data_IF_411273497680
#
_entry.id   IF_411273497680
#
_cell.length_a   1.000
_cell.length_b   1.000
_cell.length_c   1.000
_cell.angle_alpha   90.00
_cell.angle_beta   90.00
_cell.angle_gamma   90.00
#
_symmetry.space_group_name_H-M   'P 1'
#
loop_
_entity.id
_entity.type
_entity.pdbx_description
1 polymer ?
#
# COMPACT_ATOMS: atom_id res chain seq x y z
N UNK A 1 44.88 22.62 85.63
CA UNK A 1 45.26 21.74 84.97
C UNK A 1 44.88 20.39 84.73
N UNK A 2 43.08 20.67 84.68
CA UNK A 2 42.21 19.76 85.02
C UNK A 2 41.64 18.97 83.15
N UNK A 3 42.01 17.68 83.40
CA UNK A 3 41.75 17.07 82.21
C UNK A 3 39.90 16.62 82.28
N UNK A 4 39.36 17.39 81.38
CA UNK A 4 37.75 16.35 81.41
C UNK A 4 37.81 15.07 80.01
N UNK A 5 37.30 14.20 81.03
CA UNK A 5 36.89 13.21 80.32
C UNK A 5 35.45 13.19 79.61
N UNK A 6 35.91 12.96 78.66
CA UNK A 6 34.58 12.86 77.29
C UNK A 6 33.96 11.53 77.08
N UNK A 7 32.77 11.17 77.70
CA UNK A 7 32.09 10.21 77.42
C UNK A 7 31.23 9.74 76.43
N UNK A 8 31.51 9.10 75.40
CA UNK A 8 30.82 8.82 74.09
C UNK A 8 29.67 7.35 74.44
N UNK A 9 28.69 8.09 74.30
CA UNK A 9 26.91 7.07 74.22
C UNK A 9 27.30 6.86 72.89
N UNK A 10 27.27 5.37 73.21
CA UNK A 10 27.01 4.33 71.43
C UNK A 10 25.47 4.46 71.72
N UNK A 11 24.90 4.95 70.38
CA UNK A 11 23.39 4.65 69.99
C UNK A 11 23.14 3.66 69.13
N UNK A 12 22.37 2.03 69.66
CA UNK A 12 21.97 1.53 68.63
C UNK A 12 21.63 1.69 67.57
N UNK A 13 21.98 1.60 66.36
CA UNK A 13 21.10 1.13 65.19
C UNK A 13 20.21 -0.05 64.63
N UNK A 14 19.16 0.50 64.91
CA UNK A 14 17.84 -0.90 64.55
C UNK A 14 17.74 -0.67 63.21
N UNK A 15 18.06 -1.46 62.09
CA UNK A 15 17.95 -1.78 61.13
C UNK A 15 16.73 -2.33 61.10
N UNK A 16 15.78 -1.27 59.74
CA UNK A 16 14.42 -1.38 59.51
C UNK A 16 14.37 -2.42 58.57
N UNK A 17 13.57 -3.66 58.68
CA UNK A 17 13.76 -4.67 57.37
C UNK A 17 12.93 -3.79 56.23
N UNK A 18 13.92 -3.51 54.27
CA UNK A 18 13.65 -3.14 53.23
C UNK A 18 12.22 -3.77 52.90
N UNK A 19 10.87 -3.30 53.04
CA UNK A 19 9.90 -3.65 52.59
C UNK A 19 10.06 -4.06 51.07
N UNK A 20 9.95 -5.12 50.33
CA UNK A 20 10.48 -4.83 48.98
C UNK A 20 9.41 -4.69 48.22
N UNK A 21 9.42 -3.82 46.90
CA UNK A 21 8.45 -3.31 46.40
C UNK A 21 7.79 -4.30 45.59
N UNK A 22 6.66 -4.57 45.41
CA UNK A 22 6.10 -5.28 44.50
C UNK A 22 6.76 -4.89 43.08
N UNK A 23 7.15 -6.08 42.25
CA UNK A 23 7.52 -6.30 41.09
C UNK A 23 6.33 -5.79 40.41
N UNK A 24 6.26 -4.32 39.65
CA UNK A 24 5.58 -3.92 38.50
C UNK A 24 5.03 -5.12 37.74
N UNK A 25 4.24 -5.28 37.25
CA UNK A 25 3.97 -6.22 36.13
C UNK A 25 4.42 -5.56 35.00
N UNK A 26 5.33 -6.10 34.09
CA UNK A 26 5.44 -6.23 32.98
C UNK A 26 4.28 -5.69 31.99
N UNK A 27 4.24 -4.32 31.45
CA UNK A 27 2.93 -4.82 30.53
C UNK A 27 2.61 -5.90 29.53
N UNK A 28 1.84 -6.42 29.50
CA UNK A 28 1.45 -7.76 28.15
C UNK A 28 2.08 -6.54 26.84
N UNK A 29 3.05 -7.21 26.17
CA UNK A 29 3.26 -6.65 24.46
C UNK A 29 1.84 -7.25 23.95
N UNK A 30 1.49 -5.69 23.60
CA UNK A 30 -0.02 -5.66 23.07
C UNK A 30 0.54 -6.77 21.37
N UNK A 31 -0.47 -7.63 21.35
CA UNK A 31 -0.43 -8.76 20.10
C UNK A 31 -0.40 -7.75 18.87
N UNK A 32 0.12 -8.02 18.45
CA UNK A 32 0.51 -7.43 17.09
C UNK A 32 -0.81 -7.68 15.92
N UNK A 33 -1.62 -6.48 15.41
CA UNK A 33 -2.46 -7.22 15.05
C UNK A 33 -2.26 -7.81 13.47
N UNK A 34 -3.47 -8.97 13.95
CA UNK A 34 -3.38 -10.01 12.07
C UNK A 34 -4.26 -9.20 10.98
N UNK A 35 -2.46 -8.96 9.85
CA UNK A 35 -3.11 -8.58 8.46
C UNK A 35 -3.53 -9.17 7.94
N UNK A 36 -3.46 -9.09 6.37
CA UNK A 36 -3.98 -9.76 5.32
C UNK A 36 -2.67 -10.07 4.59
N UNK A 37 -2.13 -11.09 4.17
CA UNK A 37 -0.88 -11.26 3.51
C UNK A 37 -1.01 -10.99 1.99
N UNK A 38 -2.17 -11.75 1.44
CA UNK A 38 -2.83 -12.11 0.21
C UNK A 38 -4.11 -12.25 -0.10
N UNK A 39 -4.95 -11.88 -1.19
CA UNK A 39 -5.79 -12.25 -2.09
C UNK A 39 -5.89 -13.50 -2.47
N UNK A 40 -6.75 -14.28 -2.58
CA UNK A 40 -6.89 -15.06 -4.27
C UNK A 40 -8.55 -15.99 -4.37
N UNK A 41 -8.54 -15.69 -5.43
CA UNK A 41 -9.89 -16.26 -6.20
C UNK A 41 -9.61 -17.95 -6.43
N UNK A 42 -10.17 -18.63 -5.69
CA UNK A 42 -10.37 -20.38 -6.22
C UNK A 42 -11.75 -20.49 -6.74
N UNK A 43 -12.59 -20.85 -5.97
CA UNK A 43 -14.15 -20.65 -6.35
C UNK A 43 -14.60 -19.23 -5.75
N UNK A 44 -14.00 -18.87 -5.11
CA UNK A 44 -14.58 -17.90 -4.41
C UNK A 44 -13.00 -16.72 -3.51
N UNK A 45 -13.83 -15.73 -3.77
CA UNK A 45 -12.60 -15.35 -2.86
C UNK A 45 -12.28 -15.47 -1.44
N UNK A 46 -11.12 -15.63 -1.21
CA UNK A 46 -10.32 -15.83 0.32
C UNK A 46 -9.25 -15.27 0.43
N UNK A 47 -9.18 -14.67 1.91
CA UNK A 47 -7.93 -13.37 2.34
C UNK A 47 -7.39 -14.77 3.18
N UNK A 48 -5.61 -14.82 2.76
CA UNK A 48 -4.84 -15.66 3.43
C UNK A 48 -4.13 -14.22 4.59
N UNK A 49 -4.50 -14.79 5.38
CA UNK A 49 -3.90 -13.93 7.05
C UNK A 49 -2.62 -14.51 6.91
N UNK A 50 -1.85 -13.15 7.54
CA UNK A 50 -0.30 -13.07 8.09
C UNK A 50 -0.24 -14.45 9.00
N UNK A 51 -1.05 -15.02 9.69
CA UNK A 51 -0.65 -16.00 10.69
C UNK A 51 -1.04 -16.99 10.34
N UNK A 52 -1.51 -17.13 8.52
CA UNK A 52 -1.77 -18.62 8.20
C UNK A 52 -3.17 -18.97 7.76
N UNK A 53 -4.05 -17.92 8.85
CA UNK A 53 -5.38 -18.79 9.00
C UNK A 53 -6.13 -18.19 7.00
N UNK A 54 -7.30 -18.54 6.66
CA UNK A 54 -7.37 -18.14 5.63
C UNK A 54 -9.35 -17.82 5.90
N UNK A 55 -10.03 -17.02 5.44
CA UNK A 55 -10.93 -16.08 5.44
C UNK A 55 -11.72 -16.19 4.47
N UNK A 56 -13.01 -16.61 4.32
CA UNK A 56 -13.58 -16.62 2.92
C UNK A 56 -14.64 -15.25 2.90
N UNK A 57 -14.68 -14.88 1.49
CA UNK A 57 -15.11 -13.93 1.10
C UNK A 57 -16.31 -13.92 0.11
N UNK A 58 -17.54 -14.77 0.09
CA UNK A 58 -18.31 -15.46 -0.41
C UNK A 58 -19.35 -14.69 -1.39
N UNK A 59 -19.25 -13.58 -0.40
CA UNK A 59 -20.10 -12.30 -0.83
C UNK A 59 -19.75 -11.43 -2.04
N UNK A 60 -18.13 -11.25 -2.39
CA UNK A 60 -17.56 -10.76 -3.08
C UNK A 60 -17.81 -11.23 -4.79
N UNK A 61 -18.06 -10.50 -5.46
CA UNK A 61 -18.23 -10.89 -7.23
C UNK A 61 -16.48 -11.47 -7.64
N UNK A 62 -16.66 -12.13 -8.30
CA UNK A 62 -15.93 -13.16 -8.76
C UNK A 62 -15.18 -12.49 -10.33
N UNK A 63 -16.51 -12.07 -10.95
CA UNK A 63 -16.76 -11.51 -12.17
C UNK A 63 -17.48 -10.25 -13.07
N UNK A 64 -17.34 -9.62 -13.41
CA UNK A 64 -18.53 -8.41 -13.98
C UNK A 64 -19.84 -9.24 -14.18
N UNK A 65 -20.97 -8.90 -13.39
CA UNK A 65 -21.81 -9.04 -14.02
C UNK A 65 -22.50 -9.42 -15.40
N UNK A 66 -23.79 -10.08 -16.42
CA UNK A 66 -23.80 -10.33 -17.30
C UNK A 66 -24.26 -8.78 -18.25
N UNK A 67 -24.80 -8.08 -17.46
CA UNK A 67 -25.09 -6.53 -18.35
C UNK A 67 -24.49 -5.71 -17.81
N UNK A 68 -22.96 -5.97 -17.68
CA UNK A 68 -22.01 -5.22 -17.27
C UNK A 68 -21.39 -4.54 -18.88
N UNK A 69 -21.02 -3.43 -18.60
CA UNK A 69 -19.75 -3.13 -20.09
C UNK A 69 -19.35 -4.25 -20.60
N UNK A 70 -18.34 -4.63 -19.74
CA UNK A 70 -17.31 -6.06 -19.89
C UNK A 70 -18.08 -6.97 -19.30
N UNK A 71 -18.88 -7.84 -20.10
CA UNK A 71 -19.44 -9.32 -18.78
C UNK A 71 -18.50 -10.15 -18.61
N UNK A 72 -18.35 -10.73 -17.62
CA UNK A 72 -17.14 -11.55 -17.52
C UNK A 72 -15.88 -11.81 -17.06
N UNK A 73 -15.56 -9.86 -17.29
CA UNK A 73 -14.26 -9.46 -16.69
C UNK A 73 -13.72 -9.45 -15.40
N UNK A 74 -12.45 -10.19 -15.44
CA UNK A 74 -12.02 -10.19 -13.90
C UNK A 74 -12.69 -8.81 -13.03
N UNK A 75 -13.28 -9.17 -11.77
CA UNK A 75 -13.82 -8.03 -11.05
C UNK A 75 -12.83 -7.99 -9.87
N UNK A 76 -12.16 -6.90 -9.37
CA UNK A 76 -11.45 -6.29 -8.80
C UNK A 76 -11.79 -6.87 -7.41
N UNK A 77 -10.47 -7.13 -6.59
CA UNK A 77 -10.55 -7.10 -5.45
C UNK A 77 -9.07 -6.87 -4.83
N UNK A 78 -9.14 -5.77 -3.91
CA UNK A 78 -8.08 -4.81 -3.35
C UNK A 78 -7.97 -5.40 -1.73
N UNK A 79 -6.43 -4.84 -1.63
CA UNK A 79 -6.51 -4.49 -0.16
C UNK A 79 -5.42 -3.60 -0.28
N UNK A 80 -5.74 -2.68 1.38
CA UNK A 80 -5.13 -1.32 1.68
C UNK A 80 -3.49 -2.06 1.97
N UNK A 81 -2.34 -0.87 1.75
CA UNK A 81 -1.06 -1.49 2.03
C UNK A 81 -1.02 -1.74 3.49
N UNK A 82 -1.52 -1.33 4.34
CA UNK A 82 -1.66 -1.95 5.75
C UNK A 82 -2.08 -3.19 6.42
N UNK A 83 -2.78 -3.88 5.08
CA UNK A 83 -3.21 -5.41 5.04
C UNK A 83 -4.28 -5.23 5.89
N UNK A 84 -5.17 -4.29 6.37
CA UNK A 84 -6.28 -4.48 7.04
C UNK A 84 -7.94 -4.23 6.85
N UNK A 85 -7.77 -3.56 5.29
CA UNK A 85 -8.94 -3.20 4.94
C UNK A 85 -8.63 -3.85 3.16
N UNK A 86 -10.14 -4.41 3.01
CA UNK A 86 -10.14 -5.06 1.63
C UNK A 86 -11.20 -4.42 1.25
N UNK A 87 -11.02 -4.49 0.14
CA UNK A 87 -12.07 -3.59 -0.95
C UNK A 87 -12.61 -4.64 -2.11
N UNK A 88 -14.06 -4.57 -2.57
CA UNK A 88 -14.63 -5.83 -3.37
C UNK A 88 -16.36 -5.22 -4.12
N UNK A 89 -16.74 -6.00 -4.96
CA UNK A 89 -18.41 -5.77 -5.48
C UNK A 89 -18.79 -6.58 -5.01
N UNK A 90 -19.94 -5.95 -4.23
CA UNK A 90 -20.96 -7.39 -3.32
C UNK A 90 -21.76 -7.88 -4.22
N UNK A 91 -21.93 -8.95 -4.19
CA UNK A 91 -22.87 -9.55 -5.05
C UNK A 91 -24.18 -9.03 -4.78
N UNK A 92 -24.87 -8.86 -3.51
CA UNK A 92 -26.28 -8.24 -3.43
C UNK A 92 -26.94 -7.35 -3.92
N UNK A 93 -26.01 -6.34 -4.71
CA UNK A 93 -26.09 -4.76 -4.82
C UNK A 93 -25.26 -4.49 -5.66
N UNK A 94 -24.06 -5.07 -6.18
CA UNK A 94 -23.46 -4.42 -7.14
C UNK A 94 -22.34 -3.35 -6.67
N UNK A 95 -22.38 -2.90 -5.27
CA UNK A 95 -22.06 -1.73 -4.74
C UNK A 95 -20.32 -2.31 -4.46
N UNK A 96 -19.76 -1.56 -4.71
CA UNK A 96 -18.48 -1.17 -4.13
C UNK A 96 -17.92 -1.01 -2.65
N UNK A 97 -17.51 -1.54 -1.96
CA UNK A 97 -17.32 -1.81 -0.37
C UNK A 97 -16.23 -1.89 0.04
N UNK A 98 -16.28 -1.64 1.37
CA UNK A 98 -14.63 -1.63 1.96
C UNK A 98 -15.01 -2.50 3.42
N UNK A 99 -14.55 -3.13 3.59
CA UNK A 99 -14.47 -4.06 5.07
C UNK A 99 -13.28 -4.31 5.68
N UNK A 100 -13.21 -4.53 7.05
CA UNK A 100 -12.22 -4.72 7.44
C UNK A 100 -12.11 -6.33 8.15
N UNK A 101 -11.47 -6.84 8.68
CA UNK A 101 -10.85 -8.01 8.99
C UNK A 101 -11.72 -8.55 10.31
N UNK A 102 -12.30 -7.25 11.31
CA UNK A 102 -13.28 -7.52 12.61
C UNK A 102 -14.42 -7.16 11.77
N UNK A 103 -15.18 -7.52 10.49
CA UNK A 103 -16.38 -7.35 10.05
C UNK A 103 -16.98 -6.49 9.49
N UNK A 104 -16.45 -4.93 9.75
CA UNK A 104 -16.84 -3.65 9.83
C UNK A 104 -17.56 -3.37 8.23
N UNK A 105 -18.21 -3.42 7.49
CA UNK A 105 -18.75 -2.72 6.02
C UNK A 105 -19.23 -1.83 6.34
N UNK A 106 -18.65 -1.25 4.67
CA UNK A 106 -19.91 0.07 4.32
C UNK A 106 -19.54 0.26 2.86
N UNK A 107 -20.52 1.17 2.04
CA UNK A 107 -20.40 1.36 0.55
C UNK A 107 -19.57 2.43 0.34
N UNK A 108 -18.45 2.28 -0.16
CA UNK A 108 -17.45 3.24 -0.92
C UNK A 108 -18.07 4.54 -1.53
N UNK A 109 -18.67 4.01 -2.65
CA UNK A 109 -19.59 5.12 -3.00
C UNK A 109 -20.61 4.66 -4.23
N UNK A 110 -21.90 5.26 -3.95
CA UNK A 110 -22.77 4.58 -5.18
C UNK A 110 -22.49 5.05 -6.64
N UNK A 111 -21.60 5.80 -6.79
CA UNK A 111 -20.93 5.98 -8.00
C UNK A 111 -19.86 5.18 -8.86
N UNK A 112 -19.46 3.82 -8.04
CA UNK A 112 -18.42 3.04 -8.20
C UNK A 112 -19.21 1.87 -8.43
N UNK A 113 -19.85 1.29 -9.46
CA UNK A 113 -20.43 0.39 -9.80
C UNK A 113 -19.92 -0.89 -10.50
N UNK A 114 -20.13 -2.42 -10.33
CA UNK A 114 -19.89 -3.36 -11.28
C UNK A 114 -20.02 -3.31 -12.65
N UNK A 115 -21.41 -2.28 -12.85
CA UNK A 115 -21.48 -2.20 -14.35
C UNK A 115 -20.26 -2.02 -15.25
N UNK A 116 -19.17 -0.76 -14.54
CA UNK A 116 -18.26 -0.41 -15.12
C UNK A 116 -17.06 -0.76 -14.95
N UNK A 117 -17.12 -2.41 -14.61
CA UNK A 117 -15.66 -3.16 -14.15
C UNK A 117 -15.29 -3.37 -15.89
N UNK A 118 -13.64 -3.62 -15.70
CA UNK A 118 -12.95 -3.29 -16.74
C UNK A 118 -12.82 -2.12 -17.88
N UNK A 119 -13.61 -1.20 -17.40
CA UNK A 119 -13.83 0.36 -17.58
C UNK A 119 -13.05 1.04 -16.48
N UNK A 120 -13.17 0.92 -15.35
CA UNK A 120 -13.12 1.84 -14.33
C UNK A 120 -12.12 0.48 -13.18
N UNK A 121 -10.90 1.13 -12.56
CA UNK A 121 -10.01 0.45 -12.16
C UNK A 121 -9.95 1.38 -10.56
N UNK A 122 -10.59 0.99 -9.60
CA UNK A 122 -10.45 1.00 -8.09
C UNK A 122 -9.24 1.22 -7.48
N UNK A 123 -8.83 1.97 -7.21
CA UNK A 123 -7.27 1.75 -6.23
C UNK A 123 -7.24 2.50 -4.90
N UNK A 124 -6.63 2.01 -4.05
CA UNK A 124 -6.89 2.57 -2.31
C UNK A 124 -5.51 2.62 -2.07
N UNK A 125 -5.09 3.66 -1.03
CA UNK A 125 -4.40 4.50 -0.01
C UNK A 125 -4.06 2.95 0.38
N UNK A 126 -2.83 3.50 1.14
CA UNK A 126 -1.98 2.60 2.06
C UNK A 126 -2.96 2.29 3.22
N UNK A 127 -3.67 3.26 3.99
CA UNK A 127 -4.46 3.40 5.18
C UNK A 127 -5.74 2.59 4.57
N UNK A 128 -6.35 2.75 3.82
CA UNK A 128 -7.33 1.97 3.10
C UNK A 128 -8.44 3.15 3.28
N UNK A 129 -7.91 4.77 3.33
CA UNK A 129 -9.19 5.52 3.46
C UNK A 129 -9.25 6.62 2.78
N UNK A 130 -8.42 6.14 1.18
CA UNK A 130 -9.05 7.25 0.43
C UNK A 130 -9.09 5.79 -1.20
N UNK A 131 -10.20 6.04 -1.75
CA UNK A 131 -10.31 5.32 -3.06
C UNK A 131 -10.33 6.13 -4.09
N UNK A 132 -9.93 6.18 -4.94
CA UNK A 132 -10.14 6.36 -6.65
C UNK A 132 -10.01 5.70 -7.38
N UNK A 133 -10.87 5.77 -8.80
CA UNK A 133 -11.50 5.19 -10.04
C UNK A 133 -10.18 5.55 -11.27
N UNK A 134 -9.45 5.02 -11.89
CA UNK A 134 -9.39 5.27 -12.87
C UNK A 134 -9.77 4.57 -13.93
N UNK A 135 -9.55 5.28 -15.38
CA UNK A 135 -10.58 4.70 -16.65
C UNK A 135 -9.64 4.98 -17.53
N UNK A 136 -10.17 4.65 -18.59
CA UNK A 136 -9.41 4.82 -20.06
C UNK A 136 -10.10 5.51 -20.70
N UNK A 137 -11.27 6.18 -20.41
CA UNK A 137 -11.79 7.78 -20.76
C UNK A 137 -11.28 8.98 -20.40
N UNK A 138 -11.08 10.03 -21.07
CA UNK A 138 -11.15 11.01 -20.25
C UNK A 138 -12.14 11.32 -19.53
N UNK A 139 -11.93 11.85 -18.38
CA UNK A 139 -12.99 12.75 -17.62
C UNK A 139 -13.81 12.18 -16.40
N UNK A 140 -13.86 10.79 -16.31
CA UNK A 140 -14.71 9.90 -15.73
C UNK A 140 -14.55 9.10 -14.01
N UNK A 141 -13.30 9.49 -13.43
CA UNK A 141 -12.49 8.52 -12.11
C UNK A 141 -13.34 9.15 -10.80
N UNK A 142 -13.49 8.67 -9.91
CA UNK A 142 -14.55 9.06 -9.10
C UNK A 142 -13.28 8.98 -7.62
N UNK A 143 -13.58 10.15 -7.09
CA UNK A 143 -12.33 10.33 -5.77
C UNK A 143 -13.27 10.13 -4.25
N UNK A 144 -12.46 9.23 -3.89
CA UNK A 144 -13.86 9.11 -1.96
C UNK A 144 -12.79 9.12 -0.92
N UNK A 145 -12.87 10.16 -0.42
CA UNK A 145 -12.22 10.28 1.16
C UNK A 145 -13.00 9.31 2.17
N UNK A 146 -12.87 8.30 2.44
CA UNK A 146 -13.84 7.58 3.36
C UNK A 146 -13.68 7.96 4.95
N UNK A 147 -12.51 8.41 5.65
CA UNK A 147 -12.61 9.40 6.60
C UNK A 147 -13.53 10.30 6.99
N UNK A 148 -14.20 11.13 6.06
CA UNK A 148 -14.99 11.91 5.52
C UNK A 148 -16.38 11.69 4.75
N UNK A 149 -16.52 10.19 4.40
CA UNK A 149 -17.67 9.66 3.78
C UNK A 149 -17.87 10.85 2.55
N UNK A 150 -16.99 10.94 2.13
CA UNK A 150 -17.30 12.35 0.84
C UNK A 150 -16.15 11.55 -0.37
N UNK A 151 -17.77 11.94 -1.25
CA UNK A 151 -16.98 11.44 -3.38
C UNK A 151 -16.62 13.33 -3.46
N UNK A 152 -15.54 13.28 -3.91
CA UNK A 152 -14.71 14.08 -4.08
C UNK A 152 -15.07 14.77 -5.38
N UNK A 153 -15.00 16.28 -5.95
CA UNK A 153 -15.07 16.61 -7.69
C UNK A 153 -13.93 16.36 -8.02
N UNK A 154 -13.55 15.89 -9.34
CA UNK A 154 -12.55 15.61 -9.58
C UNK A 154 -12.10 17.20 -9.75
N UNK A 155 -10.85 17.77 -9.95
CA UNK A 155 -10.03 18.79 -10.07
C UNK A 155 -9.93 18.84 -11.97
N UNK A 156 -10.39 20.26 -12.52
CA UNK A 156 -10.19 21.04 -13.50
C UNK A 156 -8.98 20.62 -14.10
N UNK A 157 -9.18 20.28 -15.80
CA UNK A 157 -7.66 20.14 -16.19
C UNK A 157 -6.95 19.05 -16.34
N UNK A 158 -7.88 17.34 -15.61
CA UNK A 158 -7.09 16.87 -15.67
C UNK A 158 -7.81 15.45 -16.87
N UNK A 159 -8.29 15.64 -17.57
CA UNK A 159 -8.47 14.71 -18.70
C UNK A 159 -7.80 13.69 -19.33
N UNK A 160 -6.79 13.55 -18.66
CA UNK A 160 -5.42 12.26 -19.56
C UNK A 160 -4.89 11.62 -18.46
N UNK A 161 -5.46 11.75 -16.92
CA UNK A 161 -4.46 12.08 -15.73
C UNK A 161 -4.29 10.18 -15.27
N UNK A 162 -3.56 9.69 -15.70
CA UNK A 162 -2.43 8.27 -15.00
C UNK A 162 -2.64 8.62 -13.25
N UNK A 163 -2.72 7.32 -12.39
CA UNK A 163 -2.11 7.54 -11.83
C UNK A 163 -0.78 6.74 -11.28
N UNK A 164 0.02 7.80 -10.37
CA UNK A 164 1.27 7.37 -10.07
C UNK A 164 1.48 6.52 -8.59
N UNK A 165 0.89 6.99 -7.56
CA UNK A 165 0.75 6.90 -6.61
C UNK A 165 -0.17 7.41 -5.25
N UNK A 166 0.71 7.07 -4.24
CA UNK A 166 -0.47 7.53 -2.79
C UNK A 166 1.38 7.38 -2.16
N UNK A 167 1.27 8.69 -1.53
CA UNK A 167 2.56 8.81 -0.15
C UNK A 167 2.25 7.93 0.63
N UNK A 168 2.83 7.11 1.16
CA UNK A 168 2.81 5.72 2.42
C UNK A 168 1.39 6.59 3.55
N UNK A 169 1.90 7.68 3.85
CA UNK A 169 0.83 7.97 4.97
C UNK A 169 -0.45 8.40 4.44
N UNK A 170 -0.66 8.10 3.30
CA UNK A 170 -2.02 8.47 2.47
C UNK A 170 -2.53 9.91 2.35
N UNK A 171 -1.64 10.41 2.60
CA UNK A 171 -2.32 12.35 3.00
C UNK A 171 -1.71 12.97 1.37
N UNK A 172 -1.11 12.52 0.36
CA UNK A 172 -0.98 12.66 -1.28
C UNK A 172 -0.84 11.63 -2.03
N UNK A 173 -1.70 12.43 -3.05
CA UNK A 173 -1.79 11.71 -4.14
C UNK A 173 -1.06 12.37 -5.56
N UNK A 174 -0.18 11.46 -5.99
CA UNK A 174 0.75 11.48 -7.28
C UNK A 174 0.12 11.45 -8.72
N UNK A 175 -0.71 12.12 -9.64
CA UNK A 175 -1.35 12.06 -10.88
C UNK A 175 -0.10 12.19 -11.58
N UNK A 176 0.26 11.66 -13.27
CA UNK A 176 0.28 12.40 -14.15
C UNK A 176 -0.35 12.23 -15.86
N UNK A 177 -0.19 13.57 -15.97
CA UNK A 177 -0.75 13.51 -16.74
C UNK A 177 0.39 14.84 -17.30
N UNK A 178 -0.55 15.96 -18.35
CA UNK A 178 0.64 16.90 -18.88
C UNK A 178 1.94 17.83 -17.84
N UNK A 179 1.43 17.24 -16.78
CA UNK A 179 2.17 17.57 -15.47
C UNK A 179 2.46 16.73 -15.03
N UNK A 180 3.33 16.29 -13.89
CA UNK A 180 3.31 15.24 -12.78
C UNK A 180 2.85 16.53 -11.36
N UNK A 181 1.75 15.97 -11.23
CA UNK A 181 0.76 16.84 -9.88
C UNK A 181 0.72 16.03 -8.70
N UNK A 182 0.96 16.76 -7.70
CA UNK A 182 0.79 16.06 -6.41
C UNK A 182 -0.75 16.91 -5.59
N UNK A 183 -1.53 16.12 -5.23
CA UNK A 183 -2.82 16.11 -4.89
C UNK A 183 -2.79 16.13 -3.10
N UNK A 184 -3.32 17.40 -2.30
CA UNK A 184 -4.01 16.84 -0.99
C UNK A 184 -4.91 16.04 -0.63
N UNK A 185 -5.36 15.60 -0.16
CA UNK A 185 -6.87 14.54 -0.07
C UNK A 185 -8.09 15.61 0.09
N UNK A 186 -8.04 16.84 -0.74
CA UNK A 186 -9.10 17.60 -0.64
C UNK A 186 -9.25 17.83 -2.41
N UNK A 187 -7.69 17.06 -3.23
CA UNK A 187 -7.31 17.31 -4.42
C UNK A 187 -7.15 18.55 -4.83
N UNK A 188 -6.50 19.56 -3.85
CA UNK A 188 -6.19 21.00 -4.29
C UNK A 188 -4.79 20.52 -4.61
N UNK A 189 -4.35 20.89 -6.01
CA UNK A 189 -2.99 20.66 -6.46
C UNK A 189 -1.70 21.87 -5.27
N UNK A 190 -0.70 20.79 -5.15
CA UNK A 190 0.39 21.39 -3.70
C UNK A 190 1.37 21.72 -4.47
N UNK A 191 2.44 20.42 -5.51
CA UNK A 191 3.25 20.99 -6.48
C UNK A 191 2.61 20.67 -7.94
N UNK A 192 3.32 21.16 -9.08
CA UNK A 192 3.03 20.66 -10.23
C UNK A 192 4.17 21.35 -11.50
N UNK A 193 5.02 20.42 -11.70
CA UNK A 193 5.88 19.92 -12.44
C UNK A 193 5.98 19.45 -14.11
N UNK A 194 6.47 20.10 -14.84
CA UNK A 194 6.39 19.72 -16.13
C UNK A 194 7.77 18.76 -16.69
N UNK A 195 7.36 17.65 -16.30
CA UNK A 195 8.35 16.75 -16.76
C UNK A 195 8.41 15.79 -17.62
N UNK A 196 9.53 15.19 -18.68
CA UNK A 196 9.16 13.51 -19.30
C UNK A 196 9.18 12.58 -18.56
N UNK A 197 9.68 12.50 -16.95
CA UNK A 197 9.77 11.13 -16.37
C UNK A 197 8.43 10.96 -16.20
N UNK A 198 8.72 10.37 -15.63
CA UNK A 198 6.72 8.90 -15.35
C UNK A 198 7.08 8.72 -13.91
N UNK A 199 7.14 8.92 -12.73
CA UNK A 199 7.21 8.90 -11.38
C UNK A 199 5.83 7.43 -10.61
N UNK A 200 6.70 6.59 -10.33
CA UNK A 200 5.91 5.35 -9.71
C UNK A 200 5.26 5.71 -8.50
N UNK A 201 6.19 6.46 -7.65
CA UNK A 201 5.98 6.83 -6.22
C UNK A 201 5.98 7.79 -5.86
N UNK A 202 5.40 8.58 -4.58
CA UNK A 202 5.78 9.46 -3.95
C UNK A 202 6.14 9.46 -2.30
N UNK A 203 7.36 9.73 -2.05
CA UNK A 203 8.00 9.70 -0.39
C UNK A 203 7.10 10.93 0.85
N UNK A 204 7.09 10.67 1.98
CA UNK A 204 6.07 10.94 2.94
C UNK A 204 6.84 12.78 3.18
N UNK A 205 7.92 13.00 2.47
CA UNK A 205 8.13 14.55 1.90
C UNK A 205 7.15 15.12 1.19
N UNK A 206 6.14 14.42 0.06
CA UNK A 206 5.68 15.06 -0.69
C UNK A 206 6.15 15.98 -1.76
N UNK A 207 7.78 15.99 -1.92
CA UNK A 207 8.76 16.31 -2.79
C UNK A 207 9.34 15.43 -3.64
N UNK A 208 9.59 14.09 -3.13
CA UNK A 208 10.85 12.73 -3.85
C UNK A 208 9.57 11.90 -4.08
N UNK A 209 9.63 11.77 -5.38
CA UNK A 209 9.13 10.91 -6.21
C UNK A 209 10.53 10.00 -7.12
N UNK A 210 10.06 8.20 -6.70
CA UNK A 210 10.87 6.93 -7.39
C UNK A 210 10.38 6.93 -9.52
N UNK A 211 11.03 7.18 -9.90
CA UNK A 211 11.14 6.87 -11.26
C UNK A 211 11.89 5.62 -11.15
N UNK A 212 11.63 4.63 -12.28
CA UNK A 212 11.89 3.60 -13.31
C UNK A 212 12.61 3.98 -14.25
N UNK A 213 13.82 3.17 -14.75
CA UNK A 213 14.79 3.95 -15.20
C UNK A 213 15.14 2.74 -16.74
N UNK A 214 14.20 2.54 -17.87
CA UNK A 214 14.53 1.79 -18.98
C UNK A 214 13.53 1.69 -19.36
N UNK A 215 13.54 0.04 -19.97
CA UNK A 215 11.84 -0.04 -20.99
C UNK A 215 11.02 -1.49 -20.13
N UNK A 216 10.31 -1.04 -19.69
CA UNK A 216 9.31 -2.08 -19.63
C UNK A 216 9.08 -3.09 -20.24
N UNK A 217 9.15 -4.48 -19.64
CA UNK A 217 8.70 -4.45 -18.16
C UNK A 217 10.26 -5.19 -17.40
N UNK A 218 11.13 -4.67 -18.24
CA UNK A 218 12.43 -5.21 -17.74
C UNK A 218 13.54 -3.96 -16.93
N UNK A 219 12.66 -2.95 -15.99
CA UNK A 219 13.49 -2.05 -15.40
C UNK A 219 14.06 -2.69 -14.43
N UNK A 220 15.78 -1.89 -14.19
CA UNK A 220 16.85 -2.57 -13.05
C UNK A 220 17.56 -1.18 -13.04
N UNK A 221 16.77 -0.40 -13.27
CA UNK A 221 17.30 1.36 -12.55
C UNK A 221 16.39 2.10 -12.65
N UNK A 222 16.62 3.20 -11.27
CA UNK A 222 15.52 4.04 -10.80
C UNK A 222 16.65 5.49 -10.83
N UNK A 223 15.83 6.50 -10.72
CA UNK A 223 16.15 7.91 -9.83
C UNK A 223 15.20 8.36 -9.18
N UNK A 224 15.65 8.86 -8.07
CA UNK A 224 14.97 10.02 -7.14
C UNK A 224 14.87 11.44 -8.21
N UNK A 225 13.47 12.02 -8.25
CA UNK A 225 13.31 13.24 -8.88
C UNK A 225 12.46 14.04 -8.03
N UNK A 226 12.75 15.49 -7.84
CA UNK A 226 12.66 16.43 -7.13
C UNK A 226 11.20 17.01 -7.60
N UNK A 227 10.24 17.01 -7.13
CA UNK A 227 8.76 17.57 -7.51
C UNK A 227 9.33 18.76 -7.08
N UNK A 228 9.85 19.59 -6.53
CA UNK A 228 9.38 20.82 -6.76
C UNK A 228 10.78 21.75 -7.30
N UNK A 229 12.04 21.60 -7.80
CA UNK A 229 13.02 21.64 -8.54
C UNK A 229 12.68 21.13 -10.08
N UNK A 230 12.26 20.06 -10.52
CA UNK A 230 12.65 18.88 -11.32
C UNK A 230 13.80 18.42 -11.63
N UNK A 231 14.23 18.50 -10.78
CA UNK A 231 15.75 17.99 -10.96
C UNK A 231 15.81 16.30 -10.57
N UNK A 232 16.51 15.24 -11.20
CA UNK A 232 16.69 14.12 -11.37
C UNK A 232 18.19 13.91 -10.68
N UNK A 233 17.60 13.04 -9.57
CA UNK A 233 18.95 12.83 -9.01
C UNK A 233 19.98 11.32 -10.03
N UNK A 234 20.98 10.90 -9.90
CA UNK A 234 21.94 10.28 -10.62
C UNK A 234 21.17 8.65 -10.91
N UNK A 235 21.62 8.12 -12.07
CA UNK A 235 20.72 6.78 -11.75
C UNK A 235 21.00 5.97 -11.06
N UNK A 236 20.40 5.06 -10.62
CA UNK A 236 21.13 3.91 -9.48
C UNK A 236 20.42 2.62 -9.82
N UNK A 237 21.42 1.36 -10.23
CA UNK A 237 21.09 -0.02 -10.68
C UNK A 237 20.74 -0.32 -9.30
N UNK A 238 19.45 -0.63 -9.39
CA UNK A 238 18.95 -1.82 -8.17
C UNK A 238 19.53 -3.18 -8.57
N UNK A 239 20.36 -3.09 -7.46
CA UNK A 239 21.19 -4.75 -7.17
C UNK A 239 19.76 -6.28 -7.28
N UNK A 240 19.06 -6.47 -7.98
CA UNK A 240 18.45 -7.51 -8.04
C UNK A 240 19.17 -8.96 -8.23
N UNK A 241 18.56 -10.13 -7.89
CA UNK A 241 18.82 -11.06 -8.79
C UNK A 241 18.65 -11.27 -9.65
N UNK A 242 19.66 -12.43 -10.34
CA UNK A 242 19.46 -12.59 -11.57
C UNK A 242 18.26 -13.09 -12.49
N UNK A 243 17.57 -12.45 -12.82
CA UNK A 243 15.96 -12.54 -13.76
C UNK A 243 14.86 -11.88 -13.08
N UNK A 244 15.63 -11.45 -12.09
CA UNK A 244 14.50 -10.12 -11.60
C UNK A 244 14.47 -8.59 -11.85
N UNK A 245 13.43 -8.07 -11.98
CA UNK A 245 13.36 -6.74 -12.49
C UNK A 245 12.16 -6.14 -11.34
N UNK A 246 12.37 -4.82 -11.96
CA UNK A 246 11.08 -3.88 -10.68
C UNK A 246 10.31 -3.91 -11.41
N UNK A 247 9.43 -4.66 -10.48
CA UNK A 247 7.67 -4.59 -11.37
C UNK A 247 6.81 -3.45 -10.81
N UNK A 248 7.24 -2.91 -9.27
CA UNK A 248 6.56 -2.04 -8.55
C UNK A 248 7.81 -0.83 -7.70
N UNK A 249 7.45 0.11 -7.83
CA UNK A 249 8.26 1.15 -6.85
C UNK A 249 7.64 1.49 -5.98
N UNK A 250 7.75 1.73 -4.65
CA UNK A 250 7.61 2.46 -3.80
C UNK A 250 8.31 3.24 -2.71
N UNK A 251 7.41 3.36 -1.60
CA UNK A 251 8.19 3.93 -0.39
C UNK A 251 7.68 3.17 0.92
N UNK A 252 8.33 2.90 1.88
CA UNK A 252 8.09 2.96 2.72
C UNK A 252 7.55 4.17 3.96
N UNK A 253 6.46 3.65 5.31
CA UNK A 253 6.60 4.80 5.69
C UNK A 253 7.80 5.66 6.69
N UNK A 254 8.89 4.96 6.54
CA UNK A 254 10.06 5.38 6.86
C UNK A 254 10.91 6.76 5.52
N UNK A 255 10.37 6.49 4.54
CA UNK A 255 10.81 6.62 3.54
C UNK A 255 11.84 6.02 2.55
N UNK A 256 11.83 5.10 3.01
CA UNK A 256 13.31 4.58 2.40
C UNK A 256 12.10 3.41 0.86
N UNK A 257 12.78 3.53 -0.13
CA UNK A 257 12.62 2.52 -1.59
C UNK A 257 12.07 1.28 -0.81
N UNK A 258 11.01 1.19 -1.31
CA UNK A 258 10.22 -0.68 -1.70
C UNK A 258 10.43 -0.74 -3.05
N UNK A 259 10.78 -1.99 -3.46
CA UNK A 259 10.95 -2.84 -4.95
C UNK A 259 10.07 -4.13 -4.62
N UNK A 260 9.01 -4.41 -5.59
CA UNK A 260 8.66 -5.16 -5.89
C UNK A 260 8.85 -6.05 -7.18
N UNK A 261 9.09 -7.25 -6.92
CA UNK A 261 9.73 -8.18 -8.44
C UNK A 261 9.27 -9.49 -7.99
N UNK A 262 8.62 -9.81 -10.05
CA UNK A 262 8.01 -11.15 -9.90
C UNK A 262 9.23 -11.73 -10.08
N UNK A 263 9.22 -13.49 -9.48
CA UNK A 263 9.97 -14.02 -9.52
C UNK A 263 8.79 -15.78 -9.90
N UNK A 264 10.22 -16.80 -10.06
CA UNK A 264 9.27 -17.69 -10.92
C UNK A 264 8.24 -18.25 -9.84
N UNK A 265 8.54 -18.18 -8.58
CA UNK A 265 7.48 -18.86 -7.45
C UNK A 265 6.70 -17.85 -6.51
N UNK A 266 6.53 -16.53 -7.50
CA UNK A 266 5.93 -15.45 -6.42
C UNK A 266 6.39 -13.82 -6.92
N UNK A 267 5.96 -13.24 -5.44
CA UNK A 267 6.35 -11.68 -5.39
C UNK A 267 8.09 -12.01 -4.62
N UNK A 268 8.94 -11.19 -4.91
CA UNK A 268 9.42 -10.80 -3.80
C UNK A 268 10.11 -9.25 -3.32
N UNK A 269 9.59 -8.94 -1.68
CA UNK A 269 9.67 -7.55 -1.85
C UNK A 269 11.13 -7.09 -1.28
N UNK A 270 11.89 -6.21 -1.83
CA UNK A 270 12.95 -5.97 -1.29
C UNK A 270 13.28 -4.53 -0.71
N UNK A 271 13.81 -3.69 0.38
CA UNK A 271 13.85 -2.52 0.64
C UNK A 271 15.36 -2.06 -0.05
N UNK A 272 15.30 -0.97 -0.83
CA UNK A 272 16.46 -0.52 -1.91
C UNK A 272 17.46 0.59 -1.15
N UNK A 273 18.29 0.38 -1.57
CA UNK A 273 18.75 2.01 -0.58
C UNK A 273 19.02 3.06 -2.45
N UNK A 274 18.73 3.73 -1.89
CA UNK A 274 18.27 4.89 -3.45
C UNK A 274 19.92 5.63 -3.23
N UNK A 275 20.87 5.64 -2.97
CA UNK A 275 22.05 5.99 -2.86
C UNK A 275 22.91 5.19 -3.51
N UNK A 276 23.00 3.57 -3.45
CA UNK A 276 23.93 2.45 -3.58
C UNK A 276 23.53 1.79 -4.46
N UNK A 277 21.79 1.05 -4.92
CA UNK A 277 20.95 0.34 -5.38
C UNK A 277 21.36 -1.07 -4.86
N UNK A 278 21.69 -0.97 -3.39
CA UNK A 278 21.91 -2.61 -2.41
C UNK A 278 19.91 -2.93 -1.84
N UNK A 279 20.49 -3.71 -2.47
CA UNK A 279 18.58 -4.46 -2.58
C UNK A 279 18.82 -5.62 -1.04
N UNK A 280 17.55 -5.22 -0.30
CA UNK A 280 17.64 -5.74 0.84
C UNK A 280 16.63 -7.10 0.80
N UNK A 281 16.16 -7.95 0.84
CA UNK A 281 14.91 -8.97 0.72
C UNK A 281 14.64 -8.61 2.04
N UNK A 282 13.19 -8.15 1.90
CA UNK A 282 12.32 -7.96 3.23
C UNK A 282 11.15 -9.20 3.68
N UNK A 283 10.44 -9.98 2.38
CA UNK A 283 9.74 -10.81 2.52
C UNK A 283 9.89 -11.62 0.54
N UNK A 284 9.30 -12.55 1.03
CA UNK A 284 8.84 -13.65 -0.52
C UNK A 284 7.77 -14.32 -0.19
N UNK A 285 6.53 -13.71 -0.91
CA UNK A 285 5.23 -14.52 -1.02
C UNK A 285 5.46 -14.71 -2.36
N UNK A 286 5.29 -16.59 -1.66
CA UNK A 286 5.05 -17.64 -2.64
C UNK A 286 3.74 -17.47 -3.39
N UNK A 287 3.66 -17.66 -4.94
CA UNK A 287 2.26 -17.59 -5.68
C UNK A 287 1.51 -19.27 -4.92
N UNK A 288 0.32 -18.59 -4.69
CA UNK A 288 -0.59 -19.49 -4.58
C UNK A 288 -1.23 -20.45 -5.61
N UNK A 289 -1.45 -21.32 -5.53
CA UNK A 289 -2.29 -21.81 -6.82
C UNK A 289 -4.02 -21.91 -6.84
N UNK A 290 -3.67 -20.85 -7.16
CA UNK A 290 -5.26 -20.10 -7.76
C UNK A 290 -4.64 -19.00 -9.45
N UNK A 291 -5.60 -19.25 -9.86
CA UNK A 291 -5.72 -18.52 -11.16
C UNK A 291 -4.94 -17.09 -11.25
N UNK A 292 -6.03 -16.41 -10.20
CA UNK A 292 -5.84 -14.53 -9.44
C UNK A 292 -5.51 -14.47 -8.17
N UNK A 293 -4.71 -13.94 -7.77
CA UNK A 293 -4.62 -13.62 -6.37
C UNK A 293 -3.63 -12.10 -6.46
N UNK A 294 -3.98 -11.51 -5.32
CA UNK A 294 -4.04 -9.76 -4.72
C UNK A 294 -3.15 -9.58 -3.95
N UNK A 295 -1.86 -8.56 -3.91
CA UNK A 295 -1.34 -8.61 -2.65
C UNK A 295 -1.61 -7.22 -2.13
N UNK A 296 -1.41 -7.12 -0.87
CA UNK A 296 -1.33 -5.78 -0.25
C UNK A 296 -1.03 -4.38 -0.66
N UNK A 297 -1.36 -3.54 -0.84
CA UNK A 297 -1.36 -1.96 -1.53
C UNK A 297 -0.61 -2.30 -2.87
N UNK A 298 -1.48 -3.32 -4.22
CA UNK A 298 -0.84 -3.41 -5.10
C UNK A 298 -1.70 -2.12 -6.16
N UNK A 299 -1.03 -1.34 -6.37
CA UNK A 299 -1.18 -0.01 -7.39
C UNK A 299 -1.65 -0.09 -8.73
N UNK A 300 -1.11 -1.69 -9.14
CA UNK A 300 -1.27 -1.99 -10.89
C UNK A 300 -2.52 -2.91 -10.23
N UNK A 301 -3.55 -2.50 -11.55
CA UNK A 301 -4.79 -3.32 -11.18
C UNK A 301 -4.38 -4.17 -12.60
N UNK A 302 -3.65 -5.38 -12.46
CA UNK A 302 -3.16 -6.46 -12.74
C UNK A 302 -3.40 -7.57 -11.63
N UNK A 303 -4.44 -8.04 -11.51
CA UNK A 303 -4.71 -9.07 -10.94
C UNK A 303 -3.22 -10.40 -11.49
N UNK A 304 -2.59 -10.70 -10.50
CA UNK A 304 -1.65 -11.94 -11.18
C UNK A 304 -1.90 -13.07 -11.95
N UNK A 305 -2.78 -12.89 -13.15
CA UNK A 305 -2.77 -14.08 -14.19
C UNK A 305 -1.69 -14.76 -14.56
N UNK A 306 -2.25 -16.08 -14.86
CA UNK A 306 -0.96 -16.80 -16.14
C UNK A 306 -1.47 -15.82 -17.37
N UNK A 307 -0.93 -15.25 -17.56
CA UNK A 307 -0.87 -15.30 -19.30
C UNK A 307 -0.86 -16.83 -19.94
N UNK A 308 -1.93 -16.93 -19.93
CA UNK A 308 -2.26 -17.80 -21.01
C UNK A 308 -1.30 -17.55 -22.27
N UNK A 309 -0.16 -17.91 -22.97
CA UNK A 309 0.39 -17.93 -23.77
C UNK A 309 0.01 -19.24 -24.61
N UNK A 310 -0.98 -18.74 -25.37
CA UNK A 310 -1.57 -19.62 -26.29
C UNK A 310 -2.82 -18.75 -27.31
N UNK A 311 -1.81 -17.95 -27.80
CA UNK A 311 -1.89 -17.35 -29.29
C UNK A 311 -1.85 -18.60 -29.78
N UNK A 312 -2.92 -19.32 -30.03
CA UNK A 312 -2.93 -20.44 -31.23
C UNK A 312 -2.85 -19.76 -32.25
N UNK A 313 -1.59 -20.10 -33.16
CA UNK A 313 -1.22 -19.93 -34.42
C UNK A 313 -2.12 -20.44 -35.85
#
# INVERSE_FOLDING_TARGET
MTLGALLLTAVPLTAAPLAAAPAAARPAAAATPVTIAYAQLTRTWELVLANGDVMKVPEALAVAPADAVNPGAQAPFLISGDGRHFFYFRKSDELFVERTLDGKERVVSRAIQAYAIDEEWPLVSDDGSYVITTTSAPGTGVFVDLRKGKTLSKPGGTDMWSFAGFSPDSKRLLLEGDRVTVFDRGLRARSRLKTRLSPMALANDYRTAAVPVGTWPKYRKMRMLDLRTGRAGGTVTVRLPRGQYIDDLDFDQAGRVVVRSKTKTGVAIYRVSKTTGKATLLRTITRPDARVWVLPGDSTYEPWTEKTSKSSG
#
